data_IF_331250301159
#
_entry.id   IF_331250301159
#
_cell.length_a   1.000
_cell.length_b   1.000
_cell.length_c   1.000
_cell.angle_alpha   90.00
_cell.angle_beta   90.00
_cell.angle_gamma   90.00
#
_symmetry.space_group_name_H-M   'P 1'
#
loop_
_entity.id
_entity.type
_entity.pdbx_description
1 polymer ?
#
# COMPACT_ATOMS: atom_id res chain seq x y z
N UNK A 1 -2.88 7.88 -33.55
CA UNK A 1 -2.13 8.90 -33.05
C UNK A 1 -1.31 8.10 -31.68
N UNK A 2 0.06 9.10 -31.81
CA UNK A 2 0.67 8.59 -30.45
C UNK A 2 0.18 9.44 -29.77
N UNK A 3 0.39 9.04 -27.93
CA UNK A 3 -0.16 9.33 -26.96
C UNK A 3 0.39 10.75 -26.18
N UNK A 4 -0.56 11.58 -26.20
CA UNK A 4 0.11 13.49 -25.62
C UNK A 4 -0.58 13.47 -24.23
N UNK A 5 -0.32 13.47 -23.69
CA UNK A 5 -0.54 14.14 -22.38
C UNK A 5 -1.35 15.45 -22.76
N UNK A 6 -2.15 15.85 -22.18
CA UNK A 6 -3.46 16.80 -21.86
C UNK A 6 -2.24 18.10 -21.57
N UNK A 7 -2.42 19.22 -22.05
CA UNK A 7 -1.62 20.28 -22.01
C UNK A 7 -2.27 21.31 -21.05
N UNK A 8 -2.07 22.12 -20.77
CA UNK A 8 -2.72 22.88 -19.05
C UNK A 8 -3.93 23.67 -20.16
N UNK A 9 -3.54 24.03 -21.04
CA UNK A 9 -4.57 25.35 -21.21
C UNK A 9 -6.05 24.00 -22.12
N UNK A 10 -5.11 22.64 -23.14
CA UNK A 10 -6.39 21.64 -23.18
C UNK A 10 -7.02 21.28 -21.71
N UNK A 11 -6.89 20.98 -20.85
CA UNK A 11 -7.34 20.27 -19.27
C UNK A 11 -7.97 21.41 -18.78
N UNK A 12 -7.48 22.59 -18.95
CA UNK A 12 -8.54 24.14 -18.11
C UNK A 12 -10.26 23.81 -19.57
N UNK A 13 -9.84 23.85 -21.00
CA UNK A 13 -10.76 23.87 -21.37
C UNK A 13 -11.95 22.79 -20.97
N UNK A 14 -11.21 21.45 -21.01
CA UNK A 14 -12.20 20.36 -20.77
C UNK A 14 -12.29 20.23 -19.44
N UNK A 15 -12.36 20.57 -18.49
CA UNK A 15 -13.02 21.14 -17.07
C UNK A 15 -13.89 21.80 -17.01
N UNK A 16 -13.95 23.01 -18.01
CA UNK A 16 -15.01 23.78 -17.86
C UNK A 16 -16.13 22.93 -18.55
N UNK A 17 -15.84 22.27 -19.53
CA UNK A 17 -16.95 21.46 -19.89
C UNK A 17 -17.76 20.02 -19.37
N UNK A 18 -16.97 20.06 -18.27
CA UNK A 18 -18.05 19.01 -17.10
C UNK A 18 -18.29 19.51 -16.18
N UNK A 19 -19.31 20.20 -16.11
CA UNK A 19 -20.30 20.75 -15.36
C UNK A 19 -20.25 20.96 -14.04
N UNK A 20 -20.21 19.51 -13.67
CA UNK A 20 -20.12 19.26 -11.81
C UNK A 20 -18.73 19.99 -11.57
N UNK A 21 -17.80 19.62 -12.26
CA UNK A 21 -16.29 19.87 -11.74
C UNK A 21 -16.25 21.34 -12.17
N UNK A 22 -16.50 22.01 -12.91
CA UNK A 22 -16.26 23.56 -13.22
C UNK A 22 -17.28 23.98 -12.21
N UNK A 23 -18.45 23.62 -11.61
CA UNK A 23 -19.55 24.02 -10.52
C UNK A 23 -18.17 23.86 -8.98
N UNK A 24 -17.62 22.82 -8.72
CA UNK A 24 -16.78 22.43 -7.71
C UNK A 24 -15.64 23.65 -7.86
N UNK A 25 -15.26 23.96 -8.92
CA UNK A 25 -13.91 25.19 -9.04
C UNK A 25 -14.46 26.35 -8.80
N UNK A 26 -16.15 26.88 -8.71
CA UNK A 26 -16.71 27.79 -8.99
C UNK A 26 -16.79 28.87 -10.17
N UNK A 27 -16.93 28.06 -10.85
CA UNK A 27 -16.52 28.47 -12.04
C UNK A 27 -15.80 29.55 -13.15
N UNK A 28 -14.86 29.12 -12.68
CA UNK A 28 -13.78 30.21 -12.73
C UNK A 28 -13.21 30.73 -14.04
N UNK A 29 -13.16 32.14 -14.72
CA UNK A 29 -12.76 32.13 -16.29
C UNK A 29 -11.49 32.01 -16.23
N UNK A 30 -10.47 31.49 -15.23
CA UNK A 30 -9.26 31.37 -15.15
C UNK A 30 -8.82 29.94 -14.04
N UNK A 31 -8.13 28.53 -14.76
CA UNK A 31 -7.34 27.87 -13.99
C UNK A 31 -5.85 28.02 -13.99
N UNK A 32 -5.07 27.77 -12.49
CA UNK A 32 -3.93 27.36 -12.47
C UNK A 32 -3.66 26.24 -12.45
N UNK A 33 -3.02 25.55 -13.59
CA UNK A 33 -2.86 24.07 -13.64
C UNK A 33 -1.31 23.84 -13.86
N UNK A 34 -1.33 22.70 -12.84
CA UNK A 34 0.60 22.54 -13.01
C UNK A 34 0.38 20.74 -12.66
N UNK A 35 1.05 19.93 -13.20
CA UNK A 35 1.61 18.81 -13.50
C UNK A 35 2.76 18.63 -11.83
N UNK A 36 2.09 17.39 -11.38
CA UNK A 36 2.93 17.49 -9.44
C UNK A 36 3.04 16.33 -9.44
N UNK A 37 2.81 15.12 -10.84
CA UNK A 37 3.18 13.75 -10.66
C UNK A 37 4.99 13.55 -10.37
N UNK A 38 4.76 13.12 -8.97
CA UNK A 38 6.14 12.52 -8.54
C UNK A 38 6.16 10.89 -9.44
N UNK A 39 4.78 9.96 -9.06
CA UNK A 39 4.57 9.09 -9.40
C UNK A 39 5.10 8.18 -10.19
N UNK A 40 4.81 7.25 -10.28
CA UNK A 40 5.21 6.05 -10.96
C UNK A 40 4.94 5.68 -12.25
N UNK A 41 3.70 5.92 -12.54
CA UNK A 41 2.59 5.95 -13.07
C UNK A 41 1.69 6.13 -14.25
N UNK A 42 1.52 7.38 -13.75
CA UNK A 42 0.27 8.21 -14.62
C UNK A 42 0.71 9.95 -14.00
N UNK A 43 -0.02 10.62 -14.67
CA UNK A 43 0.37 12.21 -15.25
C UNK A 43 -0.54 12.33 -13.99
N UNK A 44 -0.37 13.74 -12.95
CA UNK A 44 -1.20 14.22 -12.28
C UNK A 44 -1.37 15.86 -12.06
N UNK A 45 -1.85 16.23 -12.00
CA UNK A 45 -1.98 17.84 -11.64
C UNK A 45 -2.87 18.35 -10.81
N UNK A 46 -2.73 19.42 -10.22
CA UNK A 46 -3.37 20.01 -9.75
C UNK A 46 -3.92 21.15 -10.25
N UNK A 47 -5.00 21.40 -10.01
CA UNK A 47 -6.33 22.32 -10.89
C UNK A 47 -7.05 22.93 -10.15
N UNK A 48 -6.28 24.31 -10.05
CA UNK A 48 -6.48 25.41 -8.93
C UNK A 48 -7.71 26.31 -9.62
N UNK A 49 -9.21 27.21 -9.25
CA UNK A 49 -9.72 28.37 -9.25
C UNK A 49 -8.16 29.72 -8.84
N UNK A 50 -7.75 30.41 -10.19
CA UNK A 50 -6.63 31.64 -9.86
C UNK A 50 -7.07 32.45 -8.67
N UNK A 51 -8.59 32.38 -8.85
CA UNK A 51 -8.80 33.55 -7.38
C UNK A 51 -8.92 33.27 -6.12
N UNK A 52 -9.58 31.57 -6.46
CA UNK A 52 -10.07 30.66 -4.69
C UNK A 52 -9.03 29.76 -4.73
N UNK A 53 -7.95 29.87 -4.54
CA UNK A 53 -7.13 28.48 -4.93
C UNK A 53 -7.26 27.23 -4.27
N UNK A 54 -8.57 27.75 -2.94
CA UNK A 54 -8.85 26.47 -1.95
C UNK A 54 -10.11 25.42 -2.79
N UNK A 55 -10.60 26.06 -4.23
CA UNK A 55 -11.51 25.62 -5.41
C UNK A 55 -10.38 24.89 -6.00
N UNK A 56 -10.40 23.42 -5.73
CA UNK A 56 -9.38 22.67 -6.52
C UNK A 56 -9.48 21.43 -6.37
N UNK A 57 -9.09 20.30 -7.52
CA UNK A 57 -9.13 19.70 -7.72
C UNK A 57 -7.85 18.59 -8.14
N UNK A 58 -7.72 17.15 -8.39
CA UNK A 58 -7.00 16.93 -8.50
C UNK A 58 -7.28 15.72 -10.31
N UNK A 59 -6.60 16.08 -11.33
CA UNK A 59 -6.57 15.57 -12.16
C UNK A 59 -5.68 14.11 -12.63
N UNK A 60 -5.89 12.77 -12.34
CA UNK A 60 -5.20 12.06 -12.74
C UNK A 60 -5.25 11.59 -14.01
N UNK A 61 -4.32 11.36 -15.11
CA UNK A 61 -4.67 10.81 -16.57
C UNK A 61 -3.06 9.60 -16.37
N UNK A 62 -3.74 8.31 -17.31
CA UNK A 62 -3.00 7.46 -17.68
C UNK A 62 -2.41 7.18 -18.55
N UNK A 63 -1.01 7.06 -18.89
CA UNK A 63 -0.23 7.04 -20.28
C UNK A 63 -0.52 5.41 -20.67
N UNK A 64 -0.17 5.06 -22.18
CA UNK A 64 0.12 3.83 -22.22
C UNK A 64 1.15 3.32 -21.97
N UNK A 65 1.79 3.35 -21.23
CA UNK A 65 3.14 2.94 -20.88
C UNK A 65 3.56 3.01 -19.16
N UNK A 66 4.12 2.71 -18.53
CA UNK A 66 4.62 2.81 -17.30
C UNK A 66 5.72 4.09 -17.20
N UNK A 67 5.16 5.20 -16.65
CA UNK A 67 6.27 6.32 -16.66
C UNK A 67 7.78 6.41 -15.79
N UNK A 68 7.64 5.00 -15.21
CA UNK A 68 9.43 5.22 -14.65
C UNK A 68 10.20 4.56 -15.32
N UNK A 69 9.76 3.91 -16.18
CA UNK A 69 10.36 3.61 -17.29
C UNK A 69 10.03 4.13 -18.77
N UNK A 70 9.20 4.36 -19.02
CA UNK A 70 8.72 5.15 -20.41
C UNK A 70 8.25 4.45 -21.14
N UNK A 71 7.78 4.56 -22.93
CA UNK A 71 7.75 3.87 -23.36
C UNK A 71 8.48 2.49 -24.32
N UNK A 72 8.99 2.38 -23.58
CA UNK A 72 9.70 1.00 -23.34
C UNK A 72 8.78 -0.05 -22.67
N UNK A 73 8.39 0.38 -22.14
CA UNK A 73 7.79 -0.87 -20.88
C UNK A 73 5.88 -0.43 -21.18
N UNK A 74 4.98 -0.76 -22.20
CA UNK A 74 4.04 -0.94 -22.56
C UNK A 74 3.32 -1.31 -21.42
N UNK A 75 1.87 -0.46 -20.82
CA UNK A 75 1.29 -0.60 -19.91
C UNK A 75 -0.55 0.04 -20.54
N UNK A 76 -1.40 -1.19 -20.10
CA UNK A 76 -2.73 -0.50 -20.51
C UNK A 76 -3.21 0.77 -19.68
N UNK A 77 -3.78 1.41 -20.33
CA UNK A 77 -4.74 2.86 -19.95
C UNK A 77 -5.76 1.90 -18.77
N UNK A 78 -6.63 1.27 -19.69
CA UNK A 78 -7.58 0.28 -18.11
C UNK A 78 -7.59 0.70 -17.05
N UNK A 79 -6.32 0.45 -16.65
CA UNK A 79 -5.98 0.89 -14.95
C UNK A 79 -6.53 2.02 -14.53
N UNK A 80 -6.56 3.27 -15.53
CA UNK A 80 -7.56 4.43 -14.84
C UNK A 80 -8.98 3.94 -14.19
N UNK A 81 -9.83 2.58 -15.00
CA UNK A 81 -11.04 2.37 -15.02
C UNK A 81 -11.06 1.80 -13.95
N UNK A 82 -10.03 0.78 -13.30
CA UNK A 82 -9.76 0.23 -12.22
C UNK A 82 -9.39 0.76 -11.19
N UNK A 83 -8.82 2.13 -11.17
CA UNK A 83 -8.49 3.15 -10.14
C UNK A 83 -9.95 3.55 -9.82
N UNK A 84 -10.91 4.49 -10.86
CA UNK A 84 -11.75 4.65 -10.24
C UNK A 84 -12.64 4.39 -9.80
N UNK A 85 -12.91 2.41 -10.11
CA UNK A 85 -13.63 1.69 -9.66
C UNK A 85 -13.60 0.91 -8.27
N UNK A 86 -12.23 0.92 -7.81
CA UNK A 86 -11.73 0.59 -6.45
C UNK A 86 -12.40 1.98 -5.46
N UNK A 87 -11.46 3.18 -5.87
CA UNK A 87 -11.55 4.37 -5.36
C UNK A 87 -13.17 4.84 -4.75
N UNK A 88 -14.18 4.27 -5.78
CA UNK A 88 -15.61 4.69 -5.59
C UNK A 88 -15.76 3.62 -4.79
N UNK A 89 -15.76 2.07 -4.75
CA UNK A 89 -15.76 0.86 -3.86
C UNK A 89 -15.30 1.26 -2.72
N UNK A 90 -14.28 1.55 -2.61
CA UNK A 90 -13.38 2.10 -1.51
C UNK A 90 -13.83 3.49 -0.35
N UNK A 91 -14.60 4.24 -1.03
CA UNK A 91 -15.20 5.65 -0.87
C UNK A 91 -16.48 4.82 -0.05
N UNK A 92 -17.23 4.25 -0.98
CA UNK A 92 -18.61 3.67 -0.53
C UNK A 92 -18.02 3.18 1.41
N UNK A 93 -17.27 2.21 1.10
CA UNK A 93 -16.94 1.42 2.65
C UNK A 93 -16.15 2.20 3.66
N UNK A 94 -15.25 3.49 3.47
CA UNK A 94 -14.93 4.18 4.52
C UNK A 94 -14.57 5.50 3.69
N UNK A 95 -15.41 6.48 3.53
CA UNK A 95 -16.14 7.37 3.32
C UNK A 95 -14.88 8.57 3.57
N UNK A 96 -14.32 8.49 4.97
CA UNK A 96 -13.25 9.10 5.96
C UNK A 96 -12.71 8.94 5.88
N UNK A 97 -11.39 8.17 4.57
CA UNK A 97 -9.92 7.88 4.61
C UNK A 97 -9.75 7.20 3.02
N UNK A 98 -11.12 8.15 1.85
CA UNK A 98 -10.86 7.98 0.67
C UNK A 98 -11.40 8.86 -0.25
N UNK A 99 -10.49 9.56 -1.11
CA UNK A 99 -10.64 11.16 -1.67
C UNK A 99 -11.84 10.83 -2.68
N UNK A 100 -12.83 11.50 -2.40
CA UNK A 100 -14.02 11.47 -3.81
C UNK A 100 -13.79 11.47 -4.84
N UNK A 101 -13.85 10.51 -5.92
CA UNK A 101 -14.26 10.95 -7.27
C UNK A 101 -15.04 11.81 -8.03
N UNK A 102 -14.82 13.16 -8.27
CA UNK A 102 -16.01 14.01 -9.14
C UNK A 102 -16.34 13.41 -10.49
N UNK A 103 -14.99 12.89 -11.27
CA UNK A 103 -15.42 13.02 -12.37
C UNK A 103 -14.74 11.70 -13.40
N UNK A 104 -15.04 11.00 -14.14
CA UNK A 104 -14.02 9.79 -14.58
C UNK A 104 -14.72 9.55 -16.18
N UNK A 105 -13.49 9.73 -17.05
CA UNK A 105 -13.55 9.92 -18.16
C UNK A 105 -12.98 8.48 -19.18
N UNK A 106 -13.80 7.54 -19.73
CA UNK A 106 -13.38 6.15 -20.45
C UNK A 106 -12.30 6.54 -21.53
N UNK A 107 -12.66 7.12 -22.50
CA UNK A 107 -12.24 7.61 -23.49
C UNK A 107 -10.78 8.52 -23.62
N UNK A 108 -10.47 9.18 -22.06
CA UNK A 108 -9.42 9.85 -22.02
C UNK A 108 -8.27 9.26 -21.12
N UNK A 109 -8.94 8.26 -20.45
CA UNK A 109 -8.53 7.41 -19.23
C UNK A 109 -8.02 8.08 -18.48
N UNK A 110 -9.12 9.23 -17.97
CA UNK A 110 -9.13 10.18 -17.26
C UNK A 110 -9.63 9.86 -15.61
N UNK A 111 -9.43 10.55 -14.49
CA UNK A 111 -10.47 11.03 -13.36
C UNK A 111 -10.07 12.25 -12.48
N UNK A 112 -11.17 12.83 -12.20
CA UNK A 112 -11.02 14.39 -11.48
C UNK A 112 -11.66 13.64 -10.14
N UNK A 113 -10.76 13.91 -9.15
CA UNK A 113 -10.96 13.81 -7.95
C UNK A 113 -10.66 14.61 -6.65
N UNK A 114 -11.09 14.74 -5.43
CA UNK A 114 -10.55 15.31 -4.40
C UNK A 114 -9.21 16.05 -4.31
N UNK A 115 -8.90 16.80 -4.21
CA UNK A 115 -7.69 17.61 -3.76
C UNK A 115 -7.35 17.53 -2.07
N UNK A 116 -6.16 16.64 -1.57
CA UNK A 116 -5.66 16.69 -0.33
C UNK A 116 -4.86 17.95 0.36
N UNK A 117 -5.48 19.13 -0.63
CA UNK A 117 -4.31 20.26 -0.23
C UNK A 117 -3.42 20.87 0.96
N UNK A 118 -4.13 19.93 2.29
CA UNK A 118 -3.65 20.32 3.74
C UNK A 118 -2.92 18.89 4.04
N UNK A 119 -2.71 17.98 3.44
CA UNK A 119 -2.00 16.16 3.84
C UNK A 119 -0.55 16.42 2.71
N UNK A 120 -0.25 15.71 3.30
CA UNK A 120 0.89 14.78 2.51
C UNK A 120 1.61 13.41 2.50
N UNK A 121 1.95 13.15 1.83
CA UNK A 121 2.47 11.64 1.51
C UNK A 121 2.95 11.04 3.19
N UNK A 122 2.55 10.35 3.67
CA UNK A 122 2.99 9.53 4.67
C UNK A 122 4.21 9.22 4.81
N UNK A 123 4.79 8.92 4.06
CA UNK A 123 6.71 8.53 3.62
C UNK A 123 7.20 9.85 4.04
N UNK A 124 6.89 10.89 3.22
CA UNK A 124 7.53 12.05 3.73
C UNK A 124 7.51 12.28 4.97
N UNK A 125 6.33 12.64 5.51
CA UNK A 125 5.72 12.62 7.33
C UNK A 125 6.97 11.90 7.91
N UNK A 126 7.14 10.36 7.63
CA UNK A 126 7.89 8.98 8.54
C UNK A 126 9.38 9.59 8.37
N UNK A 127 9.94 10.11 6.97
CA UNK A 127 11.71 10.36 6.97
C UNK A 127 11.40 12.03 7.80
N UNK A 128 10.65 12.71 8.00
CA UNK A 128 10.66 13.70 9.20
C UNK A 128 10.38 13.64 10.28
N UNK A 129 10.49 12.41 10.57
CA UNK A 129 9.87 12.24 12.26
C UNK A 129 9.03 12.56 12.41
N UNK A 130 7.61 13.33 11.80
CA UNK A 130 6.05 13.07 11.88
C UNK A 130 5.92 12.53 12.93
N UNK A 131 4.71 12.64 13.99
CA UNK A 131 4.26 11.77 14.46
C UNK A 131 2.49 12.37 14.12
N UNK A 132 1.84 10.95 13.83
CA UNK A 132 0.50 11.27 13.22
C UNK A 132 0.11 10.28 14.38
N UNK A 133 -1.31 11.60 15.42
CA UNK A 133 -1.99 10.31 16.21
C UNK A 133 -3.06 9.58 16.08
N UNK A 134 -3.91 9.67 14.84
CA UNK A 134 -4.72 9.05 14.48
C UNK A 134 -4.38 8.12 13.84
N UNK A 135 -3.18 7.45 13.39
CA UNK A 135 -2.75 6.87 11.96
C UNK A 135 -3.28 5.09 12.42
N UNK A 136 -3.34 5.22 13.44
CA UNK A 136 -3.24 3.20 13.48
C UNK A 136 -5.17 3.16 13.43
N UNK A 137 -5.65 4.19 14.21
CA UNK A 137 -6.99 4.08 14.69
C UNK A 137 -8.03 4.34 13.01
N UNK A 138 -7.10 4.97 11.89
CA UNK A 138 -7.56 5.27 10.95
C UNK A 138 -7.22 4.24 9.98
N UNK A 139 -5.81 3.39 10.01
CA UNK A 139 -5.96 2.33 9.00
C UNK A 139 -6.54 1.04 9.11
N UNK A 140 -6.43 0.82 10.56
CA UNK A 140 -7.01 -0.21 10.58
C UNK A 140 -8.25 -0.21 10.48
N UNK A 141 -9.61 0.81 10.57
CA UNK A 141 -10.64 1.29 9.72
C UNK A 141 -10.94 0.74 9.19
N UNK A 142 -9.61 1.63 7.87
CA UNK A 142 -10.34 1.61 6.53
C UNK A 142 -9.83 -0.22 6.27
N UNK A 143 -8.43 -0.85 7.09
CA UNK A 143 -8.37 -2.34 6.22
C UNK A 143 -9.05 -3.16 6.86
N UNK A 144 -9.95 -2.40 7.95
CA UNK A 144 -11.18 -4.04 8.60
C UNK A 144 -12.39 -3.42 7.88
N UNK A 145 -12.55 -2.40 7.00
CA UNK A 145 -13.78 -2.31 6.39
C UNK A 145 -13.74 -2.81 4.66
N UNK A 146 -12.54 -2.25 4.55
CA UNK A 146 -12.31 -2.64 2.63
C UNK A 146 -11.77 -3.84 2.61
N UNK A 147 -11.09 -4.64 3.73
CA UNK A 147 -11.14 -6.31 2.95
C UNK A 147 -12.26 -7.03 3.85
N UNK A 148 -12.76 -6.77 5.00
CA UNK A 148 -14.30 -7.07 5.32
C UNK A 148 -15.42 -7.91 4.42
N UNK A 149 -15.92 -6.19 4.19
CA UNK A 149 -17.11 -5.45 2.82
C UNK A 149 -16.71 -6.43 1.61
N UNK A 150 -15.28 -6.78 0.87
CA UNK A 150 -14.73 -7.50 -0.32
C UNK A 150 -15.30 -8.54 -0.25
N UNK A 151 -15.31 -9.13 1.29
CA UNK A 151 -15.41 -10.55 0.91
C UNK A 151 -16.38 -11.94 0.90
N UNK A 152 -16.22 -13.17 1.12
CA UNK A 152 -16.90 -14.20 1.33
C UNK A 152 -17.71 -14.09 2.28
N UNK A 153 -17.29 -13.62 3.21
CA UNK A 153 -17.81 -13.37 5.06
C UNK A 153 -18.60 -12.71 4.92
N UNK A 154 -18.96 -11.52 4.02
CA UNK A 154 -20.06 -11.00 3.83
C UNK A 154 -20.59 -10.79 2.73
N UNK A 155 -20.69 -10.75 1.50
CA UNK A 155 -20.72 -10.68 -0.12
C UNK A 155 -21.25 -11.97 -0.20
N UNK A 156 -22.61 -11.99 -0.80
CA UNK A 156 -23.06 -13.37 -1.36
C UNK A 156 -22.13 -13.94 -2.36
N UNK A 157 -22.49 -15.42 -2.65
CA UNK A 157 -21.07 -16.07 -3.37
C UNK A 157 -20.96 -15.73 -4.56
N UNK A 158 -22.41 -15.56 -5.41
CA UNK A 158 -22.95 -14.68 -6.76
C UNK A 158 -22.22 -13.65 -6.83
N UNK A 159 -22.72 -12.63 -6.46
CA UNK A 159 -22.17 -11.17 -6.42
C UNK A 159 -20.53 -11.51 -5.89
N UNK A 160 -20.04 -11.92 -5.28
CA UNK A 160 -18.69 -12.15 -4.88
C UNK A 160 -18.17 -12.48 -6.41
N UNK A 161 -18.49 -13.37 -7.07
CA UNK A 161 -17.62 -14.11 -8.26
C UNK A 161 -17.84 -13.02 -9.50
N UNK A 162 -19.34 -12.65 -9.38
CA UNK A 162 -19.55 -11.47 -10.74
C UNK A 162 -18.39 -9.91 -10.00
N UNK A 163 -17.81 -10.08 -9.07
CA UNK A 163 -16.94 -8.68 -8.56
C UNK A 163 -15.92 -9.15 -8.85
N UNK A 164 -15.13 -10.32 -8.84
CA UNK A 164 -14.06 -10.82 -9.34
C UNK A 164 -13.56 -10.57 -10.34
N UNK A 165 -14.97 -11.59 -11.54
CA UNK A 165 -14.61 -11.24 -12.82
C UNK A 165 -14.71 -9.63 -13.31
N UNK A 166 -15.04 -8.39 -12.65
CA UNK A 166 -15.21 -6.79 -13.32
C UNK A 166 -13.92 -6.32 -12.96
N UNK A 167 -13.52 -7.00 -11.65
CA UNK A 167 -12.07 -6.51 -10.53
C UNK A 167 -10.56 -7.15 -11.70
N UNK A 168 -10.41 -7.82 -12.68
CA UNK A 168 -9.67 -8.52 -13.57
C UNK A 168 -8.35 -7.49 -13.75
N UNK A 169 -7.65 -7.39 -13.58
CA UNK A 169 -6.46 -6.17 -13.87
C UNK A 169 -4.90 -7.10 -13.94
N UNK A 170 -4.97 -8.10 -14.83
CA UNK A 170 -3.65 -8.70 -15.34
C UNK A 170 -2.89 -8.30 -15.38
N UNK A 171 -2.71 -7.51 -16.11
CA UNK A 171 -1.33 -6.24 -16.61
C UNK A 171 -0.55 -5.98 -15.36
N UNK A 172 -1.19 -5.19 -14.43
CA UNK A 172 -1.04 -4.61 -13.29
C UNK A 172 -0.33 -5.78 -12.15
N UNK A 173 -1.50 -6.82 -12.17
CA UNK A 173 -0.98 -8.15 -11.43
C UNK A 173 0.21 -8.92 -11.91
N UNK A 174 0.67 -8.71 -13.18
CA UNK A 174 1.88 -9.45 -13.79
C UNK A 174 3.21 -8.09 -13.40
N UNK A 175 2.56 -7.09 -13.34
CA UNK A 175 3.85 -6.25 -12.43
C UNK A 175 4.33 -6.44 -11.28
N UNK A 176 3.76 -6.64 -10.31
CA UNK A 176 3.35 -7.69 -9.15
C UNK A 176 4.03 -8.82 -9.02
N UNK A 177 3.62 -10.09 -9.79
CA UNK A 177 4.58 -10.95 -9.50
C UNK A 177 5.49 -11.22 -9.76
N UNK A 178 6.01 -9.88 -10.85
CA UNK A 178 7.37 -10.04 -11.16
C UNK A 178 8.66 -9.37 -10.48
N UNK A 179 7.80 -8.68 -10.04
CA UNK A 179 8.88 -6.93 -9.09
C UNK A 179 8.64 -7.44 -7.99
N UNK A 180 7.47 -8.07 -7.23
CA UNK A 180 7.53 -8.39 -5.98
C UNK A 180 8.28 -9.93 -5.68
N UNK A 181 7.81 -10.64 -6.53
CA UNK A 181 7.54 -12.42 -6.12
C UNK A 181 8.90 -13.49 -6.83
N UNK A 182 9.73 -12.66 -7.70
CA UNK A 182 10.27 -13.45 -9.33
C UNK A 182 11.94 -12.04 -8.98
N UNK A 183 11.76 -11.39 -9.86
CA UNK A 183 12.92 -10.57 -10.04
C UNK A 183 13.96 -10.28 -8.96
N UNK A 184 13.33 -10.33 -7.77
CA UNK A 184 14.26 -9.74 -6.35
C UNK A 184 15.15 -10.92 -5.96
N UNK A 185 14.93 -12.29 -6.71
CA UNK A 185 15.14 -13.38 -5.73
C UNK A 185 16.03 -13.95 -7.14
N UNK A 186 15.89 -13.47 -8.72
CA UNK A 186 16.73 -14.06 -9.58
C UNK A 186 18.15 -12.65 -9.84
N UNK A 187 18.68 -13.73 -10.95
CA UNK A 187 20.14 -12.24 -11.61
C UNK A 187 19.01 -11.87 -12.67
N UNK A 188 18.30 -10.60 -12.25
CA UNK A 188 17.10 -10.05 -13.48
C UNK A 188 18.02 -8.58 -13.51
N UNK A 189 18.16 -8.28 -14.90
CA UNK A 189 18.52 -6.70 -14.79
C UNK A 189 17.61 -5.65 -14.19
N UNK A 190 16.38 -6.05 -13.93
CA UNK A 190 15.60 -4.55 -12.66
C UNK A 190 16.11 -4.81 -11.73
N UNK A 191 17.17 -5.34 -10.97
CA UNK A 191 17.34 -5.45 -9.46
C UNK A 191 18.61 -4.18 -9.21
N UNK A 192 18.66 -3.84 -8.48
CA UNK A 192 19.57 -2.76 -8.28
C UNK A 192 20.03 -2.37 -6.88
N UNK A 193 21.34 -2.23 -6.50
CA UNK A 193 21.55 -1.98 -5.46
C UNK A 193 23.24 -1.86 -5.08
N UNK A 194 23.19 -0.97 -4.41
CA UNK A 194 24.21 -0.53 -4.49
C UNK A 194 25.78 -1.16 -4.24
N UNK A 195 27.06 -0.96 -4.57
CA UNK A 195 28.28 -1.77 -4.66
C UNK A 195 28.68 -1.81 -3.07
N UNK A 196 27.83 -1.27 -2.26
CA UNK A 196 28.22 -1.69 -1.06
C UNK A 196 27.54 -2.59 -0.25
N UNK A 197 26.47 -3.13 -1.08
CA UNK A 197 25.56 -3.80 -0.46
C UNK A 197 26.76 -5.12 -1.06
N UNK A 198 26.27 -6.25 0.24
CA UNK A 198 27.25 -7.46 0.86
C UNK A 198 26.32 -8.40 -0.71
N UNK A 199 27.58 -8.90 -1.37
CA UNK A 199 27.43 -9.85 -2.25
C UNK A 199 26.73 -11.60 -1.28
N UNK A 200 26.91 -11.44 -0.46
CA UNK A 200 26.65 -12.88 0.48
C UNK A 200 25.22 -13.07 0.30
N UNK A 201 24.56 -11.67 0.50
CA UNK A 201 23.47 -11.36 1.12
C UNK A 201 22.45 -11.82 -0.25
N UNK A 202 22.61 -11.01 -1.31
CA UNK A 202 22.19 -11.14 -2.77
C UNK A 202 22.37 -13.05 -3.23
N UNK A 203 23.58 -13.75 -2.83
CA UNK A 203 23.33 -15.34 -2.78
C UNK A 203 22.88 -15.50 -2.19
N UNK A 204 22.27 -15.21 -0.41
CA UNK A 204 21.25 -16.01 0.22
C UNK A 204 19.81 -16.06 -0.54
N UNK A 205 19.66 -14.59 -0.66
CA UNK A 205 18.39 -14.59 -1.75
C UNK A 205 17.99 -15.20 -2.92
N UNK A 206 18.71 -15.72 -3.28
CA UNK A 206 18.73 -16.46 -4.85
C UNK A 206 18.71 -18.16 -4.68
N UNK A 207 19.91 -18.35 -3.47
CA UNK A 207 20.01 -19.80 -2.98
C UNK A 207 19.35 -20.18 -2.12
N UNK A 208 19.02 -19.67 -1.07
CA UNK A 208 18.32 -20.18 0.44
C UNK A 208 17.14 -21.07 0.47
N UNK A 209 16.97 -22.10 0.22
CA UNK A 209 15.71 -23.41 -0.10
C UNK A 209 14.48 -22.65 0.82
N UNK A 210 14.60 -22.43 2.14
CA UNK A 210 13.58 -21.99 2.97
C UNK A 210 12.99 -20.53 2.23
N UNK A 211 13.80 -19.62 2.00
CA UNK A 211 13.18 -18.42 1.79
C UNK A 211 12.60 -18.60 -0.16
N UNK A 212 13.33 -19.30 -0.87
CA UNK A 212 12.76 -19.38 -2.03
C UNK A 212 11.67 -20.33 -2.47
N UNK A 213 11.13 -20.93 -1.48
CA UNK A 213 10.25 -21.94 -0.82
C UNK A 213 8.90 -21.16 -0.48
N UNK A 214 9.21 -20.13 0.96
CA UNK A 214 8.74 -19.51 1.19
C UNK A 214 8.26 -17.85 0.18
N UNK A 215 8.96 -17.38 -0.58
CA UNK A 215 8.11 -16.96 -1.80
C UNK A 215 7.60 -16.96 -2.54
N UNK A 216 7.73 -18.46 -3.18
CA UNK A 216 7.00 -19.41 -3.99
C UNK A 216 5.42 -19.58 -3.40
N UNK A 217 5.32 -20.13 -2.05
CA UNK A 217 4.18 -19.38 -1.59
C UNK A 217 3.33 -18.64 -1.47
N UNK A 218 3.97 -17.31 -1.30
CA UNK A 218 3.37 -16.10 -1.26
C UNK A 218 3.02 -15.75 -2.78
N UNK A 219 3.73 -16.08 -3.99
CA UNK A 219 3.08 -16.37 -5.26
C UNK A 219 2.18 -16.97 -5.40
N UNK A 220 2.03 -18.25 -4.88
CA UNK A 220 0.68 -18.65 -5.43
C UNK A 220 -0.04 -18.15 -4.49
N UNK A 221 -0.40 -18.05 -3.31
CA UNK A 221 -1.29 -17.03 -2.47
C UNK A 221 -1.74 -15.59 -3.50
N UNK A 222 -1.05 -15.16 -4.00
CA UNK A 222 -1.41 -13.82 -4.63
C UNK A 222 -2.18 -14.33 -6.02
N UNK A 223 -1.55 -15.33 -6.87
CA UNK A 223 -2.07 -15.63 -8.30
C UNK A 223 -3.58 -16.55 -7.61
N UNK A 224 -3.68 -17.05 -6.58
CA UNK A 224 -4.91 -18.16 -6.52
C UNK A 224 -6.23 -17.46 -5.60
N UNK A 225 -5.49 -16.61 -4.68
CA UNK A 225 -6.58 -16.37 -3.83
C UNK A 225 -7.29 -15.35 -3.49
N UNK A 226 -8.61 -15.35 -4.35
CA UNK A 226 -9.13 -14.50 -4.49
C UNK A 226 -10.62 -13.90 -3.32
N UNK A 227 -9.47 -13.54 -1.95
CA UNK A 227 -10.11 -13.40 -0.88
C UNK A 227 -11.06 -11.93 -0.72
N UNK A 228 -10.27 -11.05 -1.28
CA UNK A 228 -11.28 -9.76 -1.01
C UNK A 228 -10.70 -8.95 -2.43
N UNK A 229 -11.26 -7.80 -2.70
CA UNK A 229 -11.32 -6.62 -3.33
C UNK A 229 -9.73 -5.99 -2.71
N UNK A 230 -8.74 -6.06 -3.24
CA UNK A 230 -7.29 -5.38 -2.55
C UNK A 230 -7.42 -3.53 -3.22
N UNK A 231 -6.52 -2.71 -2.33
CA UNK A 231 -5.76 -1.83 -3.18
C UNK A 231 -4.79 -1.91 -3.94
N UNK A 232 -3.87 -3.29 -3.26
CA UNK A 232 -3.01 -3.70 -3.94
C UNK A 232 -1.26 -3.17 -4.13
N UNK A 233 -1.51 -1.90 -4.11
CA UNK A 233 -0.31 -1.26 -3.79
C UNK A 233 -0.24 -0.29 -2.52
N UNK A 234 -0.35 -0.88 -1.48
CA UNK A 234 -0.96 0.13 0.05
C UNK A 234 0.19 0.33 0.62
N UNK A 235 1.09 1.31 0.42
CA UNK A 235 2.42 1.19 0.87
C UNK A 235 2.41 3.29 1.63
N UNK A 236 3.46 3.09 2.22
CA UNK A 236 3.13 4.74 2.98
C UNK A 236 3.36 5.82 1.80
N UNK A 237 3.90 5.80 0.77
CA UNK A 237 3.62 6.15 -1.10
C UNK A 237 1.93 6.52 -1.16
N UNK A 238 1.05 5.78 -1.07
CA UNK A 238 -0.17 5.94 -0.85
C UNK A 238 -1.12 6.18 -0.48
N UNK A 239 -0.60 6.55 0.76
CA UNK A 239 -1.32 7.21 1.83
C UNK A 239 -0.84 8.90 1.97
N UNK A 240 -1.99 9.60 2.21
CA UNK A 240 -1.88 11.18 2.38
C UNK A 240 -2.51 11.36 4.11
N UNK A 241 -1.72 12.26 4.64
CA UNK A 241 -1.63 12.20 6.28
C UNK A 241 -1.58 13.68 6.35
N UNK A 242 -2.39 14.47 7.58
CA UNK A 242 -2.34 15.40 8.49
C UNK A 242 -2.44 14.84 9.59
N UNK A 243 -2.35 16.14 10.92
CA UNK A 243 -2.22 15.75 12.23
C UNK A 243 -3.95 14.69 12.61
N UNK A 244 -4.95 15.11 11.76
CA UNK A 244 -6.23 14.87 12.03
C UNK A 244 -7.25 13.32 11.33
N UNK A 245 -6.65 13.53 9.89
CA UNK A 245 -6.81 13.18 9.02
C UNK A 245 -5.73 11.84 8.45
N UNK A 246 -6.36 10.99 7.70
CA UNK A 246 -5.39 10.17 6.82
C UNK A 246 -6.51 9.78 5.90
N UNK A 247 -6.12 9.27 4.68
CA UNK A 247 -6.75 9.00 3.15
C UNK A 247 -5.84 8.11 2.15
N UNK A 248 -5.92 6.98 2.12
CA UNK A 248 -5.14 6.05 1.13
C UNK A 248 -6.02 6.29 -0.38
N UNK A 249 -4.88 6.12 -1.66
CA UNK A 249 -4.76 6.72 -2.91
C UNK A 249 -4.39 6.02 -3.67
N UNK A 250 -4.49 5.91 -4.87
CA UNK A 250 -4.06 5.13 -6.08
C UNK A 250 -3.91 3.74 -5.71
N UNK A 251 -4.89 2.82 -5.63
CA UNK A 251 -5.94 1.91 -5.58
C UNK A 251 -5.84 1.07 -7.10
N UNK A 252 -4.71 1.50 -8.20
CA UNK A 252 -4.85 1.17 -9.58
C UNK A 252 -4.31 -0.49 -9.65
N UNK A 253 -3.79 -0.42 -8.77
CA UNK A 253 -3.45 -2.09 -8.69
C UNK A 253 -4.65 -3.11 -8.37
N UNK A 254 -5.78 -2.34 -7.86
CA UNK A 254 -7.18 -3.21 -7.15
C UNK A 254 -7.34 -3.99 -8.23
N UNK A 255 -7.50 -5.46 -7.43
CA UNK A 255 -7.65 -6.57 -8.03
C UNK A 255 -8.27 -7.72 -6.37
N UNK A 256 -9.31 -8.45 -6.94
CA UNK A 256 -9.51 -9.55 -5.93
C UNK A 256 -8.52 -10.26 -5.78
N UNK A 257 -7.77 -10.56 -4.53
CA UNK A 257 -6.63 -11.44 -3.91
C UNK A 257 -6.96 -11.09 -2.30
N UNK A 258 -5.24 -11.78 -1.74
CA UNK A 258 -5.26 -12.46 -0.19
C UNK A 258 -5.34 -11.35 0.46
N UNK A 259 -6.51 -10.93 1.51
CA UNK A 259 -6.07 -10.56 2.60
C UNK A 259 -4.47 -9.40 3.13
N UNK A 260 -3.95 -10.59 3.50
CA UNK A 260 -2.68 -10.20 4.13
C UNK A 260 -1.58 -9.14 2.93
N UNK A 261 -1.98 -9.25 1.93
CA UNK A 261 -1.44 -8.33 0.56
C UNK A 261 -1.15 -6.97 1.08
N UNK A 262 -2.49 -6.66 1.61
CA UNK A 262 -2.57 -4.64 1.86
C UNK A 262 -1.83 -4.67 3.14
N UNK A 263 -2.11 -5.58 3.91
CA UNK A 263 -1.72 -5.23 5.59
C UNK A 263 -0.11 -5.66 5.28
N UNK A 264 0.67 -6.36 4.95
CA UNK A 264 1.82 -6.90 4.63
C UNK A 264 2.17 -5.73 3.99
N UNK A 265 1.86 -4.57 3.11
CA UNK A 265 2.32 -3.41 2.55
C UNK A 265 2.51 -2.50 3.52
N UNK A 266 1.31 -2.76 4.33
CA UNK A 266 1.62 -1.09 5.47
C UNK A 266 2.31 -1.77 6.25
N UNK A 267 2.83 -2.92 7.29
CA UNK A 267 3.69 -3.73 8.08
C UNK A 267 5.32 -3.25 7.21
N UNK A 268 5.23 -3.52 6.01
CA UNK A 268 6.68 -3.96 5.41
C UNK A 268 7.36 -2.20 5.41
N UNK A 269 6.06 -1.38 5.15
CA UNK A 269 6.84 -0.03 4.84
C UNK A 269 6.98 0.85 6.40
N UNK A 270 6.21 0.43 7.54
CA UNK A 270 6.53 1.26 8.88
C UNK A 270 8.06 0.37 9.32
N UNK A 271 7.98 -0.67 9.11
CA UNK A 271 9.35 -1.79 9.48
C UNK A 271 10.22 -0.77 8.44
N UNK A 272 10.22 -0.91 7.34
CA UNK A 272 11.57 0.00 6.44
C UNK A 272 11.72 1.76 7.08
N UNK A 273 10.82 2.18 7.54
CA UNK A 273 10.60 3.25 7.90
C UNK A 273 11.93 3.21 9.37
N UNK A 274 11.30 2.23 10.63
CA UNK A 274 12.33 1.86 11.54
C UNK A 274 13.22 2.00 10.92
N UNK A 275 13.74 0.94 10.68
CA UNK A 275 15.33 0.77 10.19
C UNK A 275 16.07 1.78 9.95
N UNK A 276 15.34 2.56 8.69
CA UNK A 276 15.92 4.02 8.43
C UNK A 276 16.01 4.70 9.15
N UNK A 277 15.57 5.07 10.67
CA UNK A 277 15.49 5.90 11.37
C UNK A 277 17.02 6.05 12.04
N UNK A 278 17.92 4.84 12.23
CA UNK A 278 19.00 5.27 12.59
C UNK A 278 20.44 6.22 11.79
N UNK A 279 19.78 6.66 10.66
CA UNK A 279 20.70 7.56 9.89
C UNK A 279 19.87 9.02 10.36
N UNK A 280 18.07 9.01 9.70
CA UNK A 280 17.51 10.24 9.83
C UNK A 280 17.81 10.78 11.24
N UNK A 281 17.54 9.96 12.36
CA UNK A 281 17.44 10.77 13.40
C UNK A 281 18.94 11.20 14.05
N UNK A 282 19.95 11.03 13.37
CA UNK A 282 21.35 11.42 13.76
C UNK A 282 21.34 12.54 12.62
N UNK A 283 20.60 13.07 11.49
CA UNK A 283 20.90 13.94 11.13
C UNK A 283 20.18 14.97 11.90
N UNK A 284 18.84 14.59 11.92
CA UNK A 284 17.64 15.71 12.43
C UNK A 284 17.96 16.33 13.76
N UNK A 285 18.61 15.46 15.17
CA UNK A 285 18.96 15.61 16.37
C UNK A 285 17.84 15.79 17.08
N UNK A 286 16.91 14.97 16.71
CA UNK A 286 15.46 14.50 17.26
C UNK A 286 15.75 13.54 18.24
N UNK A 287 15.04 13.00 19.26
CA UNK A 287 14.83 12.30 20.09
C UNK A 287 14.67 10.30 19.50
N UNK A 288 15.78 9.94 19.32
CA UNK A 288 15.41 8.95 17.87
C UNK A 288 15.13 7.89 18.78
N UNK A 289 15.07 7.44 19.43
CA UNK A 289 14.34 6.57 20.36
C UNK A 289 12.92 6.44 20.26
N UNK A 290 12.40 7.55 20.93
CA UNK A 290 11.31 7.98 20.94
C UNK A 290 10.27 7.71 19.34
N UNK A 291 10.86 8.25 18.56
CA UNK A 291 10.36 8.16 17.27
C UNK A 291 10.17 6.60 16.73
N UNK A 292 11.31 5.93 17.64
CA UNK A 292 11.66 4.22 16.32
C UNK A 292 10.70 3.37 17.34
N UNK A 293 10.41 4.21 18.82
CA UNK A 293 8.97 3.72 19.66
C UNK A 293 7.67 3.70 18.99
N UNK A 294 7.42 4.66 18.73
CA UNK A 294 6.52 5.12 18.09
C UNK A 294 6.03 4.51 16.99
N UNK A 295 7.03 4.92 15.87
CA UNK A 295 6.81 3.33 14.59
C UNK A 295 6.14 2.06 14.79
N UNK A 296 7.09 1.14 16.04
CA UNK A 296 6.80 -0.24 16.53
C UNK A 296 5.29 -0.63 17.09
N UNK A 297 5.22 1.33 17.75
CA UNK A 297 3.87 1.35 18.38
C UNK A 297 2.38 1.21 17.31
N UNK A 298 2.52 1.74 16.21
CA UNK A 298 1.95 1.78 15.25
C UNK A 298 1.41 0.91 14.60
N UNK A 299 2.92 0.04 14.32
CA UNK A 299 2.68 -1.68 13.85
C UNK A 299 2.23 -2.44 14.63
N UNK A 300 2.00 -2.30 15.82
CA UNK A 300 1.05 -3.00 16.93
C UNK A 300 -0.06 -2.83 16.72
N UNK A 301 -0.53 -1.50 17.01
CA UNK A 301 -2.14 -0.92 17.38
C UNK A 301 -3.26 -0.93 15.52
N UNK A 302 -1.98 -0.66 14.64
CA UNK A 302 -2.83 -1.04 13.44
C UNK A 302 -2.94 -2.36 13.29
N UNK A 303 -2.36 -3.45 13.69
CA UNK A 303 -2.68 -4.64 13.48
C UNK A 303 -4.33 -5.20 14.42
N UNK A 304 -3.67 -5.06 15.90
CA UNK A 304 -4.25 -5.11 17.09
C UNK A 304 -5.58 -4.04 16.69
N UNK A 305 -5.85 -2.89 16.06
CA UNK A 305 -7.20 -2.59 15.87
C UNK A 305 -8.03 -3.18 14.71
N UNK A 306 -7.13 -3.46 13.48
CA UNK A 306 -7.81 -4.12 12.79
C UNK A 306 -8.61 -5.06 12.93
N UNK A 307 -7.88 -6.48 13.81
CA UNK A 307 -8.30 -7.62 14.04
C UNK A 307 -9.32 -7.11 15.11
N UNK A 308 -9.26 -6.88 16.35
CA UNK A 308 -10.42 -6.04 16.61
C UNK A 308 -11.65 -5.62 15.98
N UNK A 309 -11.73 -4.74 15.37
CA UNK A 309 -12.66 -3.89 14.06
C UNK A 309 -13.06 -4.97 13.22
N UNK A 310 -12.04 -5.82 12.16
CA UNK A 310 -12.54 -7.12 11.44
C UNK A 310 -13.45 -8.38 12.10
N UNK A 311 -13.01 -8.51 13.15
CA UNK A 311 -13.60 -9.35 14.14
C UNK A 311 -15.36 -8.95 15.13
N UNK A 312 -15.43 -7.85 14.93
CA UNK A 312 -16.10 -7.08 15.50
C UNK A 312 -17.23 -6.91 14.04
N UNK A 313 -16.91 -6.65 12.88
CA UNK A 313 -17.90 -6.45 11.37
C UNK A 313 -18.60 -7.58 11.26
N UNK A 314 -17.45 -8.90 11.86
CA UNK A 314 -17.94 -9.92 11.80
C UNK A 314 -18.80 -10.66 12.45
N UNK A 315 -18.63 -10.63 13.64
CA UNK A 315 -20.16 -10.86 14.74
C UNK A 315 -21.35 -10.12 14.63
N UNK A 316 -21.50 -8.54 14.15
CA UNK A 316 -21.93 -7.67 13.79
C UNK A 316 -22.84 -8.69 12.51
N UNK A 317 -22.08 -8.76 11.57
CA UNK A 317 -22.53 -9.15 10.49
C UNK A 317 -23.93 -10.78 10.50
N UNK A 318 -23.23 -11.82 11.22
CA UNK A 318 -23.48 -13.01 11.24
C UNK A 318 -24.99 -12.82 12.20
N UNK A 319 -24.56 -12.19 13.46
CA UNK A 319 -25.58 -11.42 14.39
C UNK A 319 -27.30 -11.07 14.12
N UNK A 320 -26.61 -9.92 12.51
CA UNK A 320 -27.87 -9.84 11.91
C UNK A 320 -28.35 -10.97 10.85
N UNK A 321 -27.91 -11.51 10.33
CA UNK A 321 -28.16 -12.54 9.83
C UNK A 321 -28.61 -14.06 10.18
N UNK A 322 -28.84 -14.12 11.68
CA UNK A 322 -28.97 -14.70 12.56
C UNK A 322 -28.03 -16.13 11.99
N UNK A 323 -27.10 -16.36 11.63
CA UNK A 323 -26.54 -17.48 11.17
C UNK A 323 -24.51 -17.14 10.99
N UNK A 324 -24.04 -17.77 11.45
CA UNK A 324 -22.66 -18.14 11.44
C UNK A 324 -22.21 -19.06 9.48
N UNK A 325 -21.49 -18.13 9.51
CA UNK A 325 -20.40 -18.68 7.87
C UNK A 325 -20.41 -19.69 8.12
N UNK A 326 -20.18 -20.80 9.32
CA UNK A 326 -19.84 -22.46 9.31
C UNK A 326 -21.49 -23.09 9.30
N UNK A 327 -22.50 -22.49 9.45
CA UNK A 327 -23.52 -22.73 9.52
C UNK A 327 -24.00 -22.77 11.24
N UNK A 328 -24.69 -24.18 11.54
CA UNK A 328 -25.28 -23.90 13.08
C UNK A 328 -24.15 -24.13 13.93
N UNK A 329 -24.15 -23.34 14.99
CA UNK A 329 -23.25 -23.51 15.90
C UNK A 329 -24.47 -23.25 17.12
N UNK A 330 -24.73 -24.43 17.76
CA UNK A 330 -25.73 -23.93 19.58
C UNK A 330 -24.63 -24.32 20.35
N UNK A 331 -23.86 -23.02 20.53
CA UNK A 331 -23.29 -23.01 21.49
C UNK A 331 -21.98 -21.39 21.34
N UNK A 332 -22.24 -21.64 19.44
CA UNK A 332 -21.44 -20.18 19.15
C UNK A 332 -19.36 -20.55 19.15
N UNK A 333 -19.65 -21.43 20.31
CA UNK A 333 -17.84 -21.93 20.27
C UNK A 333 -17.34 -22.25 19.11
N UNK A 334 -17.64 -23.01 18.42
CA UNK A 334 -17.07 -23.44 17.08
C UNK A 334 -16.62 -22.11 16.01
N UNK A 335 -17.87 -21.09 16.13
CA UNK A 335 -17.40 -20.27 15.39
C UNK A 335 -16.59 -18.88 16.05
N UNK A 336 -15.90 -18.74 17.54
CA UNK A 336 -14.91 -18.02 18.09
C UNK A 336 -13.93 -18.75 17.74
N UNK A 337 -13.92 -20.15 17.85
CA UNK A 337 -12.34 -20.90 17.24
C UNK A 337 -11.86 -20.59 15.93
N UNK A 338 -12.60 -20.39 14.99
CA UNK A 338 -13.06 -20.60 13.46
C UNK A 338 -12.23 -19.26 13.45
N UNK A 339 -13.04 -18.10 13.85
CA UNK A 339 -11.94 -16.24 13.51
C UNK A 339 -10.98 -16.34 14.15
N UNK A 340 -10.80 -17.02 15.86
CA UNK A 340 -9.48 -16.96 15.88
C UNK A 340 -8.20 -17.97 15.16
N UNK A 341 -8.39 -19.06 14.80
CA UNK A 341 -7.69 -19.96 13.55
C UNK A 341 -7.45 -19.20 12.48
N UNK A 342 -8.58 -17.97 12.06
CA UNK A 342 -8.36 -17.22 10.99
C UNK A 342 -7.96 -16.12 10.49
N UNK A 343 -7.54 -15.45 12.20
CA UNK A 343 -6.90 -14.41 12.37
C UNK A 343 -5.39 -14.96 12.81
N UNK A 344 -5.55 -15.48 12.98
CA UNK A 344 -3.64 -16.43 13.17
C UNK A 344 -3.15 -16.60 11.58
N UNK A 345 -4.03 -17.49 10.48
CA UNK A 345 -3.83 -17.42 9.59
C UNK A 345 -3.40 -15.89 8.35
N UNK A 346 -4.41 -15.14 8.99
CA UNK A 346 -4.28 -13.81 8.00
C UNK A 346 -3.07 -12.94 8.71
N UNK A 347 -2.76 -13.12 10.11
CA UNK A 347 -1.33 -12.60 10.38
C UNK A 347 -0.47 -13.24 10.19
N UNK A 348 -0.30 -14.43 9.54
CA UNK A 348 0.93 -15.72 8.86
C UNK A 348 0.99 -14.98 7.30
N UNK A 349 0.07 -14.64 6.91
CA UNK A 349 -0.09 -14.23 5.84
C UNK A 349 0.49 -13.18 5.30
N UNK A 350 -0.10 -12.17 6.10
CA UNK A 350 0.76 -10.66 6.20
C UNK A 350 1.82 -10.53 6.27
N UNK A 351 2.68 -11.41 7.27
CA UNK A 351 3.70 -11.12 7.39
C UNK A 351 4.90 -11.56 6.46
N UNK A 352 3.96 -12.74 5.74
CA UNK A 352 5.27 -13.38 4.70
C UNK A 352 5.12 -12.27 3.58
N UNK A 353 3.48 -11.50 3.04
CA UNK A 353 3.86 -10.71 1.94
C UNK A 353 4.47 -9.51 2.77
N UNK A 354 4.54 -9.36 4.04
CA UNK A 354 5.22 -7.69 4.60
C UNK A 354 7.23 -8.42 4.12
N UNK A 355 7.40 -9.19 4.21
CA UNK A 355 8.79 -9.96 3.89
C UNK A 355 9.08 -9.76 2.67
N UNK A 356 8.41 -10.24 1.69
CA UNK A 356 8.34 -10.15 -0.25
C UNK A 356 8.45 -8.35 -0.70
N UNK A 357 7.44 -7.73 0.47
CA UNK A 357 7.48 -6.30 -0.15
C UNK A 357 8.92 -5.50 0.86
N UNK A 358 9.01 -5.93 1.59
CA UNK A 358 10.62 -5.54 2.44
C UNK A 358 11.82 -5.65 1.37
N UNK A 359 11.81 -6.82 0.96
CA UNK A 359 12.61 -7.57 -0.04
C UNK A 359 13.07 -6.84 -1.29
N UNK A 360 11.39 -6.20 -1.80
CA UNK A 360 11.73 -5.92 -3.50
C UNK A 360 11.95 -4.56 -3.25
N UNK A 361 12.00 -3.98 -2.11
CA UNK A 361 12.56 -2.79 -2.06
C UNK A 361 13.97 -1.72 -1.56
N UNK A 362 14.73 -3.60 -1.01
CA UNK A 362 15.83 -3.27 -1.34
C UNK A 362 16.54 -3.32 -2.01
N UNK A 363 16.08 -4.48 -2.89
CA UNK A 363 17.35 -5.53 -4.19
C UNK A 363 16.29 -5.61 -5.48
N UNK A 364 14.66 -4.83 -5.56
CA UNK A 364 14.60 -4.28 -6.83
C UNK A 364 14.50 -3.39 -7.19
N UNK A 365 14.05 -2.94 -8.54
CA UNK A 365 13.55 -1.57 -9.39
C UNK A 365 13.15 -0.76 -8.57
N UNK A 366 11.99 -0.60 -8.05
CA UNK A 366 11.40 0.60 -7.48
C UNK A 366 11.39 0.64 -6.01
N UNK A 367 12.41 1.23 -5.48
CA UNK A 367 12.97 1.29 -4.22
C UNK A 367 12.31 2.51 -3.42
N UNK A 368 12.64 2.29 -1.87
CA UNK A 368 11.90 3.31 -1.23
C UNK A 368 12.34 4.54 -0.73
N UNK A 369 12.34 5.99 -0.57
CA UNK A 369 12.77 6.93 -0.22
C UNK A 369 13.36 6.76 0.72
N UNK A 370 12.81 6.05 2.27
CA UNK A 370 13.15 6.24 3.62
C UNK A 370 14.56 5.79 3.24
N UNK A 371 15.21 4.71 2.46
CA UNK A 371 16.62 4.46 2.61
C UNK A 371 17.20 4.93 1.44
N UNK A 372 16.39 5.14 0.07
CA UNK A 372 17.82 5.64 -0.82
C UNK A 372 18.02 6.92 -0.80
N UNK A 373 17.20 8.11 0.13
CA UNK A 373 17.69 9.25 0.48
C UNK A 373 18.85 9.51 1.20
N UNK A 374 19.54 7.87 2.36
CA UNK A 374 20.51 8.07 2.49
C UNK A 374 21.85 8.21 1.77
N UNK A 375 22.97 9.13 1.73
CA UNK A 375 23.91 9.67 1.08
C UNK A 375 24.81 8.75 1.30
N UNK A 376 25.01 8.29 2.70
CA UNK A 376 26.18 6.80 2.80
C UNK A 376 26.03 6.11 2.50
N UNK A 377 26.59 4.99 1.05
CA UNK A 377 26.85 4.01 1.11
C UNK A 377 26.81 3.17 1.78
N UNK A 378 28.04 3.42 2.87
CA UNK A 378 28.12 2.17 4.24
C UNK A 378 27.00 2.17 4.89
N UNK A 379 26.31 3.32 5.58
CA UNK A 379 25.37 3.31 6.82
C UNK A 379 23.80 2.97 5.82
N UNK A 380 23.73 2.69 4.18
CA UNK A 380 22.32 2.76 3.61
C UNK A 380 22.51 0.84 3.55
N UNK A 381 23.94 0.44 3.18
CA UNK A 381 24.09 -0.98 3.15
C UNK A 381 23.99 -1.42 4.32
N UNK A 382 24.07 -1.22 5.80
CA UNK A 382 24.23 -1.80 6.81
C UNK A 382 22.43 -1.69 7.28
N UNK A 383 22.19 -0.41 6.95
CA UNK A 383 20.21 -0.41 7.48
C UNK A 383 19.67 -1.25 6.41
N UNK A 384 19.92 -1.12 5.01
CA UNK A 384 19.35 -2.78 3.84
C UNK A 384 19.73 -3.81 4.26
N UNK A 385 20.70 -4.00 4.95
CA UNK A 385 20.97 -5.52 5.27
C UNK A 385 20.19 -6.09 6.62
N UNK A 386 20.25 -4.96 7.74
CA UNK A 386 19.52 -5.28 8.76
C UNK A 386 17.76 -5.47 8.16
N UNK A 387 16.94 -4.49 7.70
CA UNK A 387 15.77 -4.93 7.01
C UNK A 387 15.59 -5.64 6.54
N UNK A 388 16.81 -6.71 5.21
CA UNK A 388 16.86 -7.90 4.89
C UNK A 388 16.69 -8.99 5.85
N UNK A 389 17.23 -9.28 7.07
CA UNK A 389 17.26 -10.21 7.54
C UNK A 389 15.62 -10.15 8.04
N UNK A 390 15.05 -8.95 8.77
CA UNK A 390 14.07 -8.73 9.70
C UNK A 390 12.79 -9.58 8.59
N UNK A 391 13.31 -8.62 6.89
CA UNK A 391 11.74 -9.42 5.85
C UNK A 391 12.70 -10.79 5.53
N UNK A 392 13.35 -11.42 5.80
CA UNK A 392 13.51 -12.85 5.79
C UNK A 392 13.09 -14.02 7.04
N UNK A 393 13.16 -13.45 7.99
CA UNK A 393 12.29 -13.96 9.12
C UNK A 393 11.01 -13.81 9.04
N UNK A 394 10.79 -12.65 8.65
CA UNK A 394 8.84 -12.25 8.80
C UNK A 394 8.72 -13.21 7.58
N UNK A 395 9.30 -13.58 6.55
CA UNK A 395 8.89 -14.08 5.19
C UNK A 395 8.71 -15.60 5.69
N UNK A 396 9.82 -16.17 6.08
CA UNK A 396 10.32 -17.76 6.61
C UNK A 396 9.47 -18.28 7.82
N UNK A 397 9.58 -17.43 9.12
CA UNK A 397 8.89 -17.80 10.26
C UNK A 397 7.58 -17.75 10.96
N UNK A 398 7.33 -17.12 9.46
CA UNK A 398 5.36 -16.20 9.86
C UNK A 398 4.78 -17.12 10.31
N UNK A 399 4.85 -18.16 10.47
CA UNK A 399 4.12 -19.63 11.13
C UNK A 399 3.82 -19.61 12.33
N UNK A 400 5.87 -19.68 12.99
CA UNK A 400 5.97 -19.46 14.14
C UNK A 400 5.68 -17.82 15.26
N UNK A 401 5.29 -17.36 14.30
CA UNK A 401 5.18 -15.81 14.83
C UNK A 401 3.49 -15.81 15.29
N UNK A 402 2.95 -15.96 16.40
CA UNK A 402 1.87 -16.31 17.24
C UNK A 402 1.17 -15.03 17.31
N UNK A 403 2.00 -13.60 17.48
CA UNK A 403 1.43 -12.45 17.47
C UNK A 403 2.29 -11.16 16.89
N UNK A 404 1.69 -10.10 16.83
CA UNK A 404 2.45 -8.50 16.37
C UNK A 404 3.58 -8.30 17.30
N UNK A 405 3.12 -8.87 18.93
CA UNK A 405 4.04 -8.03 19.39
C UNK A 405 5.62 -8.79 19.28
N UNK A 406 6.08 -10.13 18.89
CA UNK A 406 6.91 -10.90 18.49
C UNK A 406 7.69 -10.31 17.43
N UNK A 407 6.82 -9.99 16.48
CA UNK A 407 7.65 -8.99 15.14
C UNK A 407 8.13 -7.92 15.51
N UNK A 408 7.74 -6.88 16.81
CA UNK A 408 7.86 -5.84 17.52
C UNK A 408 9.84 -6.21 18.33
N UNK A 409 9.17 -7.05 19.18
CA UNK A 409 10.50 -7.68 19.58
C UNK A 409 11.55 -7.79 18.42
N UNK A 410 11.18 -8.63 17.65
CA UNK A 410 12.31 -8.98 16.85
C UNK A 410 13.23 -7.79 16.26
N UNK A 411 12.10 -6.69 15.41
CA UNK A 411 12.42 -5.64 15.26
C UNK A 411 13.76 -4.80 15.83
N UNK A 412 13.22 -4.57 17.47
CA UNK A 412 14.33 -4.82 18.22
C UNK A 412 15.36 -5.07 18.59
N UNK A 413 15.36 -6.61 18.60
CA UNK A 413 16.67 -7.22 18.19
C UNK A 413 17.98 -7.00 17.27
N UNK A 414 17.13 -6.80 16.09
CA UNK A 414 18.14 -6.66 14.67
C UNK A 414 18.74 -5.46 14.89
N UNK A 415 17.77 -4.48 15.73
CA UNK A 415 18.28 -2.99 15.71
C UNK A 415 19.45 -2.96 16.73
N UNK A 416 19.36 -3.96 18.06
CA UNK A 416 20.43 -3.93 18.91
C UNK A 416 21.58 -4.55 18.09
N UNK A 417 21.28 -5.25 17.70
CA UNK A 417 22.89 -6.00 16.91
C UNK A 417 23.47 -5.77 15.81
N UNK A 418 22.97 -4.03 15.63
CA UNK A 418 23.87 -3.60 14.89
C UNK A 418 24.58 -2.23 15.09
N UNK A 419 24.69 -2.26 16.42
CA UNK A 419 25.41 -1.19 17.14
C UNK A 419 27.13 -1.97 17.35
N UNK A 420 27.08 -3.33 17.50
CA UNK A 420 28.95 -3.22 17.21
C UNK A 420 29.46 -1.97 16.60
N UNK A 421 29.84 -1.23 17.44
CA UNK A 421 30.99 -0.09 16.66
C UNK A 421 31.85 -1.24 15.79
N UNK A 422 32.73 -0.34 15.12
CA UNK A 422 34.05 -0.69 14.35
C UNK A 422 35.30 -1.18 15.15
#
# INVERSE_FOLDING_TARGET
MEFEALSSSELSAYLRGVPAVYALLDEPGELDIEEVGDGNLNFVYFASNARAPEKSVVVKQAPPFLRLVGKSWPLTRHRMEREVAALRRFGALCPQHVPRVYHADSDLFLMVMQRLSSHRILRQGLMDGVVYPKLAAHLSTYLAHTLFYGSDLFLAPDVKKQAVRDAVNSELCKVTEDLVFTYPFEDHPSNDYSPAFPRAEIGRLRQSPALRIAVAEMKWAFMNDAETLLHGDLHTGSIMVNQNDTYVIDPEFAFYGPMGFDIGAVLANLLLAYFSRDWHDRVHNAGAVRYRDWLLDQVTSIWGGFEQTFLKLWRDHESRRKSHFMGDDPGGVCAEAYRARFMQRLLAQSLGFAGCKMIRRIVGMAKVADITSIADNASRAAIEVRALRCAERLLVERNAIGNIAQVVSMARALQADGHVSP
#
